data_IF_172910977572
#
_entry.id   IF_172910977572
#
_cell.length_a   1.000
_cell.length_b   1.000
_cell.length_c   1.000
_cell.angle_alpha   90.00
_cell.angle_beta   90.00
_cell.angle_gamma   90.00
#
_symmetry.space_group_name_H-M   'P 1'
#
loop_
_entity.id
_entity.type
_entity.pdbx_description
1 polymer ?
#
# COMPACT_ATOMS: atom_id res chain seq x y z
N UNK A 1 8.87 -12.96 -12.51
CA UNK A 1 7.99 -13.21 -11.18
C UNK A 1 9.43 -11.99 -10.62
N UNK A 2 8.51 -10.61 -9.61
CA UNK A 2 8.99 -10.16 -8.82
C UNK A 2 8.71 -10.39 -7.65
N UNK A 3 9.44 -10.90 -6.57
CA UNK A 3 8.92 -10.71 -5.18
C UNK A 3 9.77 -9.58 -4.45
N UNK A 4 9.09 -9.01 -3.32
CA UNK A 4 9.27 -8.24 -2.63
C UNK A 4 9.18 -8.60 -0.76
N UNK A 5 10.04 -8.51 -0.18
CA UNK A 5 9.57 -8.67 1.94
C UNK A 5 9.45 -7.52 2.25
N UNK A 6 8.57 -7.64 3.00
CA UNK A 6 8.69 -6.32 3.89
C UNK A 6 10.08 -5.77 4.50
N UNK A 7 11.55 -6.27 4.45
CA UNK A 7 12.19 -4.92 4.46
C UNK A 7 13.00 -4.90 3.55
N UNK A 8 12.47 -5.52 2.29
CA UNK A 8 12.94 -4.76 1.33
C UNK A 8 12.03 -3.29 0.70
N UNK A 9 10.57 -3.99 0.95
CA UNK A 9 9.47 -2.96 1.00
C UNK A 9 10.05 -1.29 1.90
N UNK A 10 9.93 -1.61 3.17
CA UNK A 10 10.21 -0.50 3.98
C UNK A 10 12.08 -0.07 3.70
N UNK A 11 12.66 -0.74 3.23
CA UNK A 11 14.28 0.10 2.81
C UNK A 11 14.30 0.90 1.83
N UNK A 12 12.92 1.27 0.72
CA UNK A 12 12.98 2.08 -0.05
C UNK A 12 12.66 3.47 0.47
N UNK A 13 12.76 3.86 -0.96
CA UNK A 13 12.85 5.65 -0.39
C UNK A 13 11.21 6.10 -0.23
N UNK A 14 10.50 7.08 1.23
CA UNK A 14 9.35 7.30 1.58
C UNK A 14 9.36 8.58 0.48
N UNK A 15 8.06 8.81 0.08
CA UNK A 15 7.67 10.14 -0.29
C UNK A 15 6.56 10.44 0.73
N UNK A 16 7.26 11.81 1.40
CA UNK A 16 6.28 12.36 2.75
C UNK A 16 6.80 11.80 4.15
N UNK A 17 7.53 10.53 3.76
CA UNK A 17 7.45 9.54 5.07
C UNK A 17 6.11 8.50 4.50
N UNK A 18 5.87 7.96 3.73
CA UNK A 18 5.01 7.23 3.05
C UNK A 18 5.70 6.16 2.14
N UNK A 19 5.78 5.19 2.42
CA UNK A 19 6.13 4.19 1.58
C UNK A 19 5.25 3.57 0.58
N UNK A 20 5.20 3.42 -0.64
CA UNK A 20 4.15 3.14 -1.31
C UNK A 20 4.46 1.41 -2.10
N UNK A 21 3.94 0.94 -1.96
CA UNK A 21 4.03 -0.55 -2.32
C UNK A 21 4.08 -0.29 -3.84
N UNK A 22 3.09 0.17 -4.54
CA UNK A 22 2.77 0.26 -6.35
C UNK A 22 3.71 1.33 -6.35
N UNK A 23 4.34 2.31 -6.44
CA UNK A 23 5.38 3.20 -6.88
C UNK A 23 6.87 2.42 -6.82
N UNK A 24 6.89 1.25 -5.89
CA UNK A 24 7.97 0.75 -5.38
C UNK A 24 7.88 -0.32 -7.00
N UNK A 25 6.83 -0.87 -7.40
CA UNK A 25 6.36 -1.95 -8.40
C UNK A 25 7.23 -1.23 -9.73
N UNK A 26 7.05 0.03 -9.57
CA UNK A 26 6.84 1.11 -10.96
C UNK A 26 8.57 1.62 -11.01
N UNK A 27 9.26 0.60 -10.53
CA UNK A 27 10.69 1.13 -10.34
C UNK A 27 11.54 -0.38 -11.08
N UNK A 28 10.52 -1.03 -10.93
CA UNK A 28 11.25 -2.48 -12.01
C UNK A 28 11.15 -2.60 -13.45
N UNK A 29 12.03 -3.41 -13.87
CA UNK A 29 11.91 -3.30 -15.58
C UNK A 29 10.82 -4.05 -16.05
N UNK A 30 9.59 -3.22 -17.05
CA UNK A 30 8.77 -3.28 -17.64
C UNK A 30 7.36 -3.44 -16.86
N UNK A 31 7.02 -2.56 -15.89
CA UNK A 31 6.38 -1.47 -15.23
C UNK A 31 6.58 -0.05 -15.53
N UNK A 32 5.38 0.29 -15.97
CA UNK A 32 5.11 2.26 -16.40
C UNK A 32 4.57 2.91 -15.30
N UNK A 33 4.86 3.91 -14.97
CA UNK A 33 3.73 4.71 -14.63
C UNK A 33 2.88 4.85 -15.55
N UNK A 34 1.53 5.11 -15.33
CA UNK A 34 0.75 6.22 -15.85
C UNK A 34 1.19 7.71 -16.13
N UNK A 35 -0.27 8.65 -16.19
CA UNK A 35 0.82 10.01 -15.63
C UNK A 35 1.34 10.48 -14.51
N UNK A 36 2.08 11.34 -14.47
CA UNK A 36 2.95 11.59 -13.10
C UNK A 36 1.79 11.65 -11.93
N UNK A 37 2.44 11.27 -10.95
CA UNK A 37 2.13 11.49 -9.81
C UNK A 37 0.93 10.13 -9.09
N UNK A 38 0.41 9.25 -10.36
CA UNK A 38 -0.89 8.54 -10.25
C UNK A 38 -0.16 6.51 -9.80
N UNK A 39 -0.70 6.23 -9.22
CA UNK A 39 -0.29 4.72 -9.14
C UNK A 39 -0.98 4.15 -9.58
N UNK A 40 -1.13 4.01 -10.92
CA UNK A 40 -1.80 3.37 -12.17
C UNK A 40 -0.55 2.43 -12.08
N UNK A 41 -0.68 0.97 -12.47
CA UNK A 41 0.10 -0.36 -12.76
C UNK A 41 -0.15 -0.69 -14.02
N UNK A 42 1.01 -0.29 -15.09
CA UNK A 42 0.53 -0.11 -16.30
C UNK A 42 1.98 -1.27 -16.57
N UNK A 43 1.76 -2.86 -16.80
CA UNK A 43 3.10 -3.64 -16.98
C UNK A 43 3.12 -3.94 -18.76
N UNK A 44 3.83 -3.84 -18.96
CA UNK A 44 4.48 -4.65 -20.54
C UNK A 44 3.06 -3.79 -21.54
N UNK A 45 2.38 -2.93 -21.14
CA UNK A 45 1.95 -2.06 -21.44
C UNK A 45 0.39 -2.23 -21.67
N UNK A 46 0.11 -3.44 -20.88
CA UNK A 46 -0.70 -3.15 -20.33
C UNK A 46 -1.76 -2.03 -19.89
N UNK A 47 -2.99 -1.60 -19.37
CA UNK A 47 -3.66 -1.27 -18.11
C UNK A 47 -4.23 -1.25 -17.19
N UNK A 48 -4.00 -0.27 -16.45
CA UNK A 48 -4.36 -0.30 -14.86
C UNK A 48 -5.52 -1.70 -14.50
N UNK A 49 -6.54 -1.67 -14.70
CA UNK A 49 -7.80 -2.52 -15.27
C UNK A 49 -7.38 -3.98 -15.49
N UNK A 50 -6.34 -4.40 -16.45
CA UNK A 50 -5.51 -5.79 -16.60
C UNK A 50 -5.17 -5.94 -15.89
N UNK A 51 -4.48 -5.66 -15.05
CA UNK A 51 -4.19 -6.28 -13.61
C UNK A 51 -4.68 -6.69 -12.54
N UNK A 52 -4.64 -8.04 -11.99
CA UNK A 52 -5.60 -8.60 -10.89
C UNK A 52 -4.19 -8.40 -9.82
N UNK A 53 -5.15 -7.25 -8.72
CA UNK A 53 -4.28 -7.38 -7.05
C UNK A 53 -5.11 -8.10 -6.36
N UNK A 54 -4.76 -8.49 -5.70
CA UNK A 54 -4.91 -9.69 -4.49
C UNK A 54 -4.25 -9.12 -3.26
N UNK A 55 -5.40 -9.30 -1.91
CA UNK A 55 -4.99 -8.96 -0.98
C UNK A 55 -5.57 -10.46 0.31
N UNK A 56 -4.47 -11.12 0.57
CA UNK A 56 -4.32 -12.96 0.82
C UNK A 56 -5.82 -13.10 0.19
N UNK A 57 -5.39 -13.68 -0.74
CA UNK A 57 -6.21 -14.37 -2.00
C UNK A 57 -7.76 -13.55 -2.16
N UNK A 58 -8.11 -12.25 -1.60
CA UNK A 58 -9.18 -11.53 -2.01
C UNK A 58 -8.89 -10.66 -2.97
N UNK A 59 -9.64 -10.69 -4.21
CA UNK A 59 -9.22 -9.39 -5.06
C UNK A 59 -9.43 -8.15 -4.50
N UNK A 60 -8.50 -7.04 -5.21
CA UNK A 60 -9.19 -5.81 -4.92
C UNK A 60 -9.28 -5.36 -6.41
N UNK A 61 -10.48 -4.09 -6.07
CA UNK A 61 -10.96 -3.67 -7.22
C UNK A 61 -10.32 -2.04 -7.44
N UNK A 62 -10.08 -1.72 -6.26
CA UNK A 62 -9.71 -0.18 -6.24
C UNK A 62 -8.65 -0.35 -5.27
N UNK A 63 -7.30 -0.10 -5.77
CA UNK A 63 -6.13 0.39 -4.84
C UNK A 63 -5.50 1.59 -4.63
N UNK A 64 -6.29 2.53 -4.71
CA UNK A 64 -5.81 3.97 -4.66
C UNK A 64 -6.93 4.43 -4.23
N UNK A 65 -5.81 5.19 -3.22
CA UNK A 65 -6.15 6.42 -2.43
C UNK A 65 -6.07 8.22 -3.21
N UNK A 66 -6.96 9.24 -2.95
CA UNK A 66 -6.49 10.38 -3.69
C UNK A 66 -6.47 10.71 -5.28
N UNK A 67 -7.22 10.04 -5.82
CA UNK A 67 -6.94 10.02 -7.54
C UNK A 67 -5.61 9.08 -8.10
N UNK A 68 -5.46 7.92 -7.27
CA UNK A 68 -4.38 7.15 -7.51
C UNK A 68 -2.97 8.26 -6.88
N UNK A 69 -2.33 9.31 -6.17
CA UNK A 69 -1.37 9.43 -5.61
C UNK A 69 -1.09 8.17 -4.60
N UNK A 70 -1.66 7.60 -3.81
CA UNK A 70 -1.35 6.80 -2.64
C UNK A 70 -2.09 5.50 -3.06
N UNK A 71 -1.08 4.57 -2.30
CA UNK A 71 -2.34 3.13 -2.51
C UNK A 71 -2.94 2.94 -1.64
N UNK A 72 -3.78 2.03 -1.83
CA UNK A 72 -4.08 1.58 -0.55
C UNK A 72 -3.62 0.88 0.84
N UNK A 73 -2.49 -0.15 0.18
CA UNK A 73 -1.64 -0.97 0.94
C UNK A 73 -0.93 0.02 2.11
N UNK A 74 -0.78 -0.57 3.05
CA UNK A 74 -0.12 0.02 4.60
C UNK A 74 0.81 -1.12 4.27
N UNK A 75 1.94 -0.49 3.84
CA UNK A 75 2.90 -1.39 3.97
C UNK A 75 3.72 -1.56 5.55
N UNK A 76 3.57 -1.62 6.58
CA UNK A 76 3.78 -1.67 7.42
C UNK A 76 2.96 -3.19 8.20
N UNK A 77 2.03 -3.10 7.27
CA UNK A 77 0.89 -4.82 7.65
C UNK A 77 1.54 -5.77 6.63
N UNK A 78 2.14 -5.45 5.57
CA UNK A 78 2.86 -6.07 4.55
C UNK A 78 3.78 -6.77 4.92
N UNK A 79 3.59 -8.61 4.53
CA UNK A 79 4.28 -10.15 4.82
C UNK A 79 5.58 -9.54 3.08
N UNK A 80 4.77 -9.68 2.35
CA UNK A 80 5.31 -9.93 1.42
C UNK A 80 4.47 -9.64 0.10
N UNK A 81 4.64 -9.37 -0.79
CA UNK A 81 4.16 -9.02 -2.30
C UNK A 81 4.95 -9.98 -3.33
N UNK A 82 3.90 -10.04 -4.46
CA UNK A 82 5.04 -10.72 -5.65
C UNK A 82 3.81 -10.13 -6.58
N UNK A 83 4.57 -9.99 -7.62
CA UNK A 83 4.43 -8.84 -8.94
C UNK A 83 4.71 -10.17 -10.04
N UNK A 84 3.94 -10.47 -11.03
CA UNK A 84 3.84 -11.52 -11.80
C UNK A 84 3.33 -11.13 -13.43
N UNK A 85 4.22 -11.14 -14.28
CA UNK A 85 3.93 -10.26 -14.96
C UNK A 85 3.72 -10.61 -16.64
N UNK A 86 3.47 -11.61 -16.59
CA UNK A 86 2.91 -13.12 -17.30
C UNK A 86 3.37 -14.38 -16.89
N UNK A 87 2.61 -15.42 -17.54
CA UNK A 87 2.79 -16.93 -17.28
C UNK A 87 1.90 -17.14 -16.23
N UNK A 88 1.08 -16.57 -15.71
CA UNK A 88 0.60 -16.92 -14.06
C UNK A 88 0.09 -18.15 -14.19
N UNK A 89 0.29 -19.01 -13.14
CA UNK A 89 -0.47 -19.79 -12.94
C UNK A 89 -1.99 -19.92 -13.10
N UNK A 90 -2.37 -20.88 -13.56
CA UNK A 90 -3.81 -21.25 -13.69
C UNK A 90 -4.90 -20.84 -12.24
N UNK A 91 -4.27 -20.75 -11.08
CA UNK A 91 -5.32 -20.02 -9.87
C UNK A 91 -5.86 -18.39 -10.11
N UNK A 92 -4.82 -18.10 -11.27
CA UNK A 92 -5.07 -16.31 -11.12
C UNK A 92 -5.51 -15.90 -13.15
N UNK A 93 -7.06 -15.85 -12.30
CA UNK A 93 -7.86 -15.48 -13.95
C UNK A 93 -8.48 -14.63 -13.85
N UNK A 94 -8.92 -13.77 -14.95
CA UNK A 94 -10.07 -12.99 -14.90
C UNK A 94 -8.87 -11.25 -15.42
N UNK A 95 -7.47 -11.56 -15.41
CA UNK A 95 -6.95 -10.22 -16.16
C UNK A 95 -5.69 -10.86 -17.07
N UNK A 96 -5.46 -9.97 -17.55
CA UNK A 96 -4.38 -9.89 -19.01
C UNK A 96 -3.30 -9.84 -18.73
N UNK A 97 -2.63 -8.51 -17.81
CA UNK A 97 -1.81 -7.97 -18.15
C UNK A 97 -0.58 -8.64 -17.06
N UNK A 98 -1.13 -8.64 -15.53
CA UNK A 98 -0.39 -8.71 -14.32
C UNK A 98 -1.15 -9.39 -13.59
N UNK A 99 -0.56 -10.02 -12.43
CA UNK A 99 -0.60 -10.24 -10.94
C UNK A 99 -0.06 -10.22 -10.01
N UNK A 100 -0.52 -9.00 -9.01
CA UNK A 100 -0.18 -8.15 -8.10
C UNK A 100 -0.86 -9.50 -6.88
N UNK A 101 0.20 -9.88 -6.20
CA UNK A 101 0.05 -10.93 -5.01
C UNK A 101 0.32 -10.04 -3.82
N UNK A 102 -0.55 -10.20 -2.78
CA UNK A 102 0.16 -9.18 -1.62
C UNK A 102 -0.43 -9.94 -0.62
N UNK A 103 0.63 -10.27 0.01
CA UNK A 103 0.12 -11.13 1.56
C UNK A 103 0.44 -10.13 2.80
N UNK A 104 -0.75 -10.24 3.84
CA UNK A 104 -0.63 -9.43 4.83
C UNK A 104 0.35 -10.10 6.18
N UNK A 105 0.79 -9.27 7.23
CA UNK A 105 1.92 -9.88 8.19
C UNK A 105 1.22 -10.74 9.12
N UNK A 106 1.65 -11.74 9.64
CA UNK A 106 1.12 -12.28 10.56
C UNK A 106 1.42 -11.85 12.12
N UNK A 107 0.67 -11.81 13.10
CA UNK A 107 1.23 -11.18 14.85
C UNK A 107 2.47 -12.33 14.67
N UNK A 108 2.86 -11.36 15.56
CA UNK A 108 4.31 -12.48 16.54
C UNK A 108 3.59 -13.48 17.45
N UNK A 109 4.28 -15.01 17.30
CA UNK A 109 3.82 -15.48 18.07
C UNK A 109 4.55 -15.68 19.77
N UNK A 110 5.44 -14.96 19.87
CA UNK A 110 5.88 -15.29 21.17
C UNK A 110 6.35 -13.77 21.85
N UNK A 111 6.35 -12.94 21.55
CA UNK A 111 6.39 -11.84 21.97
C UNK A 111 5.06 -10.41 20.76
N UNK A 112 5.06 -9.43 22.50
CA UNK A 112 4.50 -8.60 21.97
C UNK A 112 5.38 -7.25 21.44
N UNK A 113 4.81 -6.61 20.29
CA UNK A 113 5.94 -5.64 19.89
C UNK A 113 4.94 -4.28 18.83
N UNK A 114 5.23 -3.31 18.65
CA UNK A 114 4.60 -2.31 17.43
C UNK A 114 5.47 -1.38 16.84
N UNK A 115 5.20 -0.15 16.11
CA UNK A 115 5.59 0.30 15.45
C UNK A 115 4.65 1.66 15.78
N UNK A 116 5.37 2.47 15.77
CA UNK A 116 4.58 3.67 15.34
C UNK A 116 5.50 4.88 14.22
N UNK A 117 5.14 5.46 13.39
CA UNK A 117 5.73 6.11 12.24
C UNK A 117 5.11 7.20 12.24
N UNK A 118 5.55 8.36 12.09
CA UNK A 118 4.96 9.90 12.19
C UNK A 118 5.58 10.64 10.80
N UNK A 119 5.03 10.56 9.75
CA UNK A 119 5.56 11.13 8.57
C UNK A 119 4.87 12.50 8.42
N UNK A 120 5.06 13.12 6.87
CA UNK A 120 4.65 15.04 6.82
C UNK A 120 3.01 14.42 6.47
N UNK A 121 2.73 13.88 5.99
CA UNK A 121 1.67 13.25 5.43
C UNK A 121 0.52 12.43 6.14
N UNK A 122 0.84 11.72 6.94
CA UNK A 122 0.78 10.11 7.24
C UNK A 122 0.69 10.02 8.60
N UNK A 123 0.04 9.72 9.93
CA UNK A 123 0.64 8.53 10.66
C UNK A 123 -0.05 7.41 11.20
N UNK A 124 1.29 6.50 11.43
CA UNK A 124 0.76 4.84 11.34
C UNK A 124 0.86 4.47 12.47
N UNK A 125 0.30 2.81 12.69
CA UNK A 125 0.26 2.67 14.51
C UNK A 125 0.40 1.11 14.12
N UNK A 126 1.10 0.04 14.23
CA UNK A 126 0.70 -1.18 14.12
C UNK A 126 0.94 -1.95 15.56
N UNK A 127 0.46 -2.84 16.16
CA UNK A 127 0.55 -3.40 17.21
C UNK A 127 0.33 -4.94 16.92
N UNK A 128 1.13 -5.91 17.54
CA UNK A 128 1.56 -6.97 17.42
C UNK A 128 1.31 -8.19 18.28
N UNK A 129 1.39 -9.22 18.34
CA UNK A 129 1.79 -10.16 19.66
C UNK A 129 0.97 -11.81 19.72
N UNK A 130 1.09 -12.07 20.77
CA UNK A 130 0.53 -13.60 20.76
C UNK A 130 -0.66 -13.38 21.74
N UNK A 131 -1.94 -14.25 20.78
CA UNK A 131 -3.18 -14.23 21.90
C UNK A 131 -2.79 -14.94 22.63
N UNK A 132 -2.39 -16.38 22.14
CA UNK A 132 -1.79 -17.91 22.70
C UNK A 132 -0.25 -17.79 22.41
N UNK A 133 0.45 -18.14 23.40
CA UNK A 133 2.40 -18.31 22.70
C UNK A 133 2.42 -19.48 22.06
N UNK A 134 2.95 -19.38 20.88
CA UNK A 134 3.29 -19.86 19.84
C UNK A 134 1.59 -20.97 19.28
N UNK A 135 1.00 -20.16 19.46
CA UNK A 135 -0.67 -21.43 18.94
C UNK A 135 -0.93 -20.01 17.95
N UNK A 136 -1.57 -18.68 18.91
CA UNK A 136 -2.03 -18.12 18.02
C UNK A 136 -1.62 -15.95 18.33
N UNK A 137 -1.83 -15.42 17.41
CA UNK A 137 -1.07 -14.11 16.82
C UNK A 137 -2.46 -13.26 16.54
N UNK A 138 -2.03 -12.00 16.84
CA UNK A 138 -2.62 -11.07 16.66
C UNK A 138 -1.74 -9.82 15.77
N UNK A 139 -2.45 -8.89 15.06
CA UNK A 139 -1.85 -7.87 14.16
C UNK A 139 -2.97 -7.14 14.31
N UNK A 140 -2.15 -5.71 14.41
CA UNK A 140 -3.71 -4.80 14.34
C UNK A 140 -2.94 -3.57 13.76
N UNK A 141 -3.34 -3.14 12.79
CA UNK A 141 -2.18 -1.81 11.96
C UNK A 141 -3.25 -0.71 11.25
N UNK A 142 -2.93 0.24 11.78
CA UNK A 142 -3.81 1.30 11.45
C UNK A 142 -2.67 2.44 10.68
N UNK A 143 -3.34 3.10 10.09
CA UNK A 143 -2.90 4.52 9.25
C UNK A 143 -3.91 5.94 8.59
N UNK A 144 -3.72 6.80 9.39
CA UNK A 144 -4.36 7.97 9.09
C UNK A 144 -3.24 8.39 8.01
N UNK A 145 -4.18 8.84 7.07
CA UNK A 145 -4.04 10.24 6.16
C UNK A 145 -4.37 11.58 6.47
N UNK A 146 -3.46 12.39 6.29
CA UNK A 146 -4.40 13.68 7.21
C UNK A 146 -3.39 14.76 5.98
N UNK A 147 -3.97 14.70 4.93
CA UNK A 147 -3.25 16.30 4.03
C UNK A 147 -4.01 17.34 4.45
N UNK A 148 -5.02 17.08 5.12
CA UNK A 148 -6.11 18.21 4.86
C UNK A 148 -5.51 19.49 5.98
N UNK A 149 -4.78 18.72 6.95
CA UNK A 149 -4.16 19.67 7.93
C UNK A 149 -3.29 20.59 7.36
N UNK A 150 -2.27 20.18 6.68
CA UNK A 150 -1.30 21.02 5.69
C UNK A 150 -2.16 21.70 4.77
N UNK A 151 -2.96 21.35 3.72
CA UNK A 151 -3.60 21.82 3.06
C UNK A 151 -4.33 23.14 2.56
N UNK A 152 -5.10 23.19 4.10
CA UNK A 152 -6.06 23.89 4.78
C UNK A 152 -5.65 25.27 4.80
N UNK A 153 -4.78 25.19 5.48
CA UNK A 153 -3.95 26.76 6.19
C UNK A 153 -3.58 27.08 4.73
N UNK A 154 -2.94 26.61 3.88
CA UNK A 154 -2.15 27.46 2.94
C UNK A 154 -3.45 27.43 1.83
N UNK A 155 -4.27 26.68 1.68
CA UNK A 155 -5.36 26.88 0.57
C UNK A 155 -6.11 28.35 0.92
N UNK A 156 -6.80 28.45 2.38
CA UNK A 156 -7.12 29.55 2.96
C UNK A 156 -5.99 30.73 2.91
N UNK A 157 -4.64 30.82 2.86
CA UNK A 157 -4.11 31.95 2.75
C UNK A 157 -4.04 32.03 0.99
N UNK A 158 -4.13 31.73 -0.01
CA UNK A 158 -3.96 31.86 -1.24
C UNK A 158 -5.56 32.41 -1.93
N UNK A 159 -6.51 31.65 -1.56
CA UNK A 159 -8.17 31.86 -1.45
C UNK A 159 -8.53 31.78 -0.56
N UNK A 160 -8.66 32.72 0.13
CA UNK A 160 -9.60 33.06 1.14
C UNK A 160 -11.34 32.60 1.21
N UNK A 161 -11.71 31.49 2.02
CA UNK A 161 -13.28 30.93 1.77
C UNK A 161 -12.98 29.51 0.84
N UNK A 162 -11.89 29.06 1.00
CA UNK A 162 -11.60 27.98 -0.04
C UNK A 162 -11.08 26.77 0.94
N UNK A 163 -12.00 25.59 0.97
CA UNK A 163 -11.96 24.25 1.49
C UNK A 163 -11.24 23.14 0.64
N UNK A 164 -10.25 23.37 1.12
CA UNK A 164 -9.27 22.10 0.68
C UNK A 164 -9.16 21.20 1.36
N UNK A 165 -9.59 19.73 1.58
CA UNK A 165 -9.00 18.39 2.57
C UNK A 165 -9.07 17.75 1.90
N UNK A 166 -8.46 16.48 2.10
CA UNK A 166 -8.17 14.85 2.14
C UNK A 166 -7.65 14.23 2.85
N UNK A 167 -8.85 13.41 3.74
CA UNK A 167 -8.06 12.56 4.33
C UNK A 167 -8.79 11.28 4.29
N UNK A 168 -7.80 10.00 5.17
CA UNK A 168 -8.86 8.63 4.74
C UNK A 168 -8.01 7.63 6.38
N UNK A 169 -8.62 6.75 6.33
CA UNK A 169 -7.88 5.88 7.38
C UNK A 169 -8.29 4.62 6.88
N UNK A 170 -7.02 3.45 7.07
CA UNK A 170 -6.68 2.21 6.84
C UNK A 170 -6.70 1.29 8.18
N UNK A 171 -7.43 0.76 8.39
CA UNK A 171 -7.42 -0.60 9.28
C UNK A 171 -7.49 -1.95 8.89
N UNK A 172 -6.52 -2.61 9.09
CA UNK A 172 -6.10 -4.16 8.89
C UNK A 172 -5.52 -4.81 10.32
N UNK A 173 -6.37 -5.88 10.61
CA UNK A 173 -6.49 -6.99 11.32
C UNK A 173 -6.42 -8.12 10.97
#
# INVERSE_FOLDING_TARGET
MHRLTARVIKSLPALGGETDLIKVYQLTPGVQQGHEGTTGLHVRGGSPDQNLVMLDDVPLYNINHLGGFISAFNTDAIKSSTLIKGGFPAKYGGRLSSVLDVNMADGNLSKTGGNVSLGLVSARFTVNGPIQKNKASYLISFRRFYFDLIARPLAQKVNPGSTVGYNFYDLNI
#
